data_IF_405401143722
#
_entry.id   IF_405401143722
#
_cell.length_a   1.000
_cell.length_b   1.000
_cell.length_c   1.000
_cell.angle_alpha   90.00
_cell.angle_beta   90.00
_cell.angle_gamma   90.00
#
_symmetry.space_group_name_H-M   'P 1'
#
loop_
_entity.id
_entity.type
_entity.pdbx_description
1 polymer ?
#
# COMPACT_ATOMS: atom_id res chain seq x y z
N UNK A 1 -0.37 18.94 13.87
CA UNK A 1 -1.10 19.38 13.80
C UNK A 1 -1.76 20.87 14.82
N UNK A 2 -0.75 20.93 15.91
CA UNK A 2 -0.67 22.09 16.50
C UNK A 2 -1.98 21.79 17.60
N UNK A 3 -2.10 21.06 18.19
CA UNK A 3 -3.49 20.60 19.30
C UNK A 3 -3.07 19.86 20.68
N UNK A 4 -1.50 20.29 20.10
CA UNK A 4 -1.29 19.23 21.45
C UNK A 4 -1.79 20.16 23.15
N UNK A 5 -1.98 21.31 23.27
CA UNK A 5 -2.36 21.64 24.28
C UNK A 5 -3.55 21.72 24.70
N UNK A 6 -4.40 21.18 23.73
CA UNK A 6 -5.97 21.01 23.77
C UNK A 6 -6.16 19.68 24.23
N UNK A 7 -5.16 18.40 23.78
CA UNK A 7 -5.18 16.83 24.33
C UNK A 7 -6.15 16.46 25.38
N UNK A 8 -5.96 17.26 26.32
CA UNK A 8 -6.63 17.05 27.78
C UNK A 8 -7.99 17.64 27.46
N UNK A 9 -8.85 17.91 26.70
CA UNK A 9 -10.37 17.88 26.11
C UNK A 9 -10.27 16.91 25.30
N UNK A 10 -9.92 15.90 25.04
CA UNK A 10 -10.26 14.89 23.80
C UNK A 10 -11.38 14.21 24.08
N UNK A 11 -12.12 14.04 23.34
CA UNK A 11 -13.86 13.61 23.12
C UNK A 11 -14.11 14.12 24.36
N UNK A 12 -14.27 15.23 24.91
CA UNK A 12 -15.42 16.02 25.98
C UNK A 12 -16.40 16.92 25.50
N UNK A 13 -17.27 17.16 25.79
CA UNK A 13 -17.90 18.27 24.89
C UNK A 13 -17.79 19.24 25.29
N UNK A 14 -17.70 20.50 23.80
CA UNK A 14 -16.83 21.53 24.07
C UNK A 14 -15.39 21.57 23.22
N UNK A 15 -14.63 20.06 23.59
CA UNK A 15 -13.57 19.62 23.16
C UNK A 15 -13.21 19.00 22.07
N UNK A 16 -11.79 18.58 22.03
CA UNK A 16 -11.46 17.82 21.19
C UNK A 16 -12.59 16.82 20.25
N UNK A 17 -12.89 16.82 19.38
CA UNK A 17 -13.48 15.07 18.93
C UNK A 17 -12.14 14.45 18.91
N UNK A 18 -13.12 13.14 18.93
CA UNK A 18 -12.28 11.63 18.79
C UNK A 18 -11.53 11.32 17.50
N UNK A 19 -12.31 11.81 16.51
CA UNK A 19 -11.90 11.45 14.82
C UNK A 19 -11.78 12.91 14.35
N UNK A 20 -11.26 12.79 12.98
CA UNK A 20 -10.26 13.89 12.69
C UNK A 20 -12.20 14.94 11.94
N UNK A 21 -11.80 15.88 12.26
CA UNK A 21 -13.13 17.31 12.08
C UNK A 21 -12.70 18.54 11.17
N UNK A 22 -12.31 19.10 10.10
CA UNK A 22 -11.96 19.97 9.15
C UNK A 22 -12.49 21.57 10.11
N UNK A 23 -13.16 21.46 10.75
CA UNK A 23 -13.63 22.34 11.40
C UNK A 23 -12.88 22.56 12.62
N UNK A 24 -11.89 21.28 13.41
CA UNK A 24 -11.18 21.53 14.00
C UNK A 24 -10.01 22.12 13.89
N UNK A 25 -9.40 21.58 12.64
CA UNK A 25 -8.32 21.82 11.72
C UNK A 25 -7.70 21.68 10.17
N UNK A 26 -7.47 22.77 9.79
CA UNK A 26 -7.05 22.95 8.42
C UNK A 26 -6.13 21.59 8.10
N UNK A 27 -5.72 20.77 8.67
CA UNK A 27 -4.76 19.42 8.44
C UNK A 27 -5.90 18.25 8.55
N UNK A 28 -6.92 18.63 8.58
CA UNK A 28 -7.93 17.70 8.89
C UNK A 28 -8.77 17.54 7.94
N UNK A 29 -8.30 16.36 6.33
CA UNK A 29 -8.89 17.10 5.19
C UNK A 29 -10.66 16.25 4.93
N UNK A 30 -11.11 15.86 6.09
CA UNK A 30 -12.67 14.89 6.12
C UNK A 30 -12.44 14.37 7.26
N UNK A 31 -13.86 13.72 7.67
CA UNK A 31 -14.75 13.27 8.51
C UNK A 31 -14.94 12.15 8.30
N UNK A 32 -14.00 11.18 9.12
CA UNK A 32 -14.15 9.67 9.27
C UNK A 32 -13.93 9.05 10.48
N UNK A 33 -14.74 7.83 10.85
CA UNK A 33 -14.52 7.49 12.35
C UNK A 33 -14.87 5.78 11.65
N UNK A 34 -14.69 5.40 10.77
CA UNK A 34 -15.09 4.42 10.38
C UNK A 34 -13.17 3.65 9.81
N UNK A 35 -13.03 2.11 10.02
CA UNK A 35 -11.67 1.65 9.28
C UNK A 35 -12.13 1.54 7.92
N UNK A 36 -11.43 0.89 7.11
CA UNK A 36 -10.74 0.64 5.95
C UNK A 36 -11.51 1.72 5.13
N UNK A 37 -11.39 3.06 5.07
CA UNK A 37 -12.09 4.08 4.24
C UNK A 37 -11.13 4.59 3.49
N UNK A 38 -10.05 5.14 4.10
CA UNK A 38 -8.62 5.89 4.05
C UNK A 38 -8.33 5.62 2.73
N UNK A 39 -8.61 3.99 1.68
CA UNK A 39 -8.24 3.78 0.19
C UNK A 39 -9.12 4.77 -0.67
N UNK A 40 -10.40 4.56 0.10
CA UNK A 40 -11.29 5.13 -0.96
C UNK A 40 -11.89 6.83 -0.66
N UNK A 41 -11.14 7.36 0.20
CA UNK A 41 -10.79 9.07 0.24
C UNK A 41 -10.03 8.95 -0.09
N UNK A 42 -8.91 8.49 -0.20
CA UNK A 42 -7.61 8.75 -1.09
C UNK A 42 -8.15 8.91 -2.42
N UNK A 43 -8.34 7.91 -3.09
CA UNK A 43 -8.81 7.72 -4.56
C UNK A 43 -9.66 8.82 -4.95
N UNK A 44 -11.11 9.38 -4.61
CA UNK A 44 -11.52 10.77 -4.21
C UNK A 44 -11.16 11.46 -4.60
N UNK A 45 -9.84 11.52 -3.35
CA UNK A 45 -8.90 12.96 -3.56
C UNK A 45 -7.92 12.83 -5.01
N UNK A 46 -6.96 12.10 -4.83
CA UNK A 46 -6.49 11.64 -6.88
C UNK A 46 -7.14 11.57 -8.09
N UNK A 47 -8.34 11.55 -7.56
CA UNK A 47 -9.47 11.55 -8.86
C UNK A 47 -9.73 13.03 -9.01
N UNK A 48 -10.45 13.46 -8.14
CA UNK A 48 -10.57 15.26 -8.05
C UNK A 48 -9.31 16.25 -8.45
N UNK A 49 -8.03 15.46 -7.91
CA UNK A 49 -6.91 16.23 -8.61
C UNK A 49 -6.49 15.59 -10.30
N UNK A 50 -6.83 15.39 -10.02
CA UNK A 50 -6.46 14.68 -11.54
C UNK A 50 -7.58 15.62 -12.33
N UNK A 51 -8.74 15.68 -12.33
CA UNK A 51 -10.29 16.40 -12.47
C UNK A 51 -9.68 17.65 -12.76
N UNK A 52 -9.06 18.37 -12.18
CA UNK A 52 -8.79 19.86 -11.35
C UNK A 52 -7.17 20.13 -12.29
N UNK A 53 -6.69 19.27 -12.63
CA UNK A 53 -5.75 19.31 -13.53
C UNK A 53 -4.25 19.87 -12.14
N UNK A 54 -4.89 18.94 -10.89
CA UNK A 54 -3.62 19.81 -10.13
C UNK A 54 -2.32 19.12 -9.74
N UNK A 55 -1.62 19.39 -9.15
CA UNK A 55 0.01 18.19 -8.88
C UNK A 55 0.34 18.72 -6.91
N UNK A 56 -0.14 17.43 -6.94
CA UNK A 56 0.13 16.99 -5.53
C UNK A 56 -0.08 15.80 -5.15
N UNK A 57 0.48 15.18 -4.09
CA UNK A 57 1.02 13.87 -4.02
C UNK A 57 -0.70 13.23 -3.17
N UNK A 58 -0.85 12.24 -3.14
CA UNK A 58 -1.93 11.83 -2.33
C UNK A 58 -1.18 10.28 -2.19
N UNK A 59 -1.70 10.10 -0.47
CA UNK A 59 -1.07 8.94 0.00
C UNK A 59 -1.66 8.54 1.00
N UNK A 60 -2.04 6.88 0.92
CA UNK A 60 -3.04 6.68 1.84
C UNK A 60 -2.77 5.90 2.61
N UNK A 61 -2.55 6.25 3.87
CA UNK A 61 -2.28 4.98 4.91
C UNK A 61 -3.25 3.74 5.52
N UNK A 62 -2.85 2.54 5.17
CA UNK A 62 -3.80 1.61 5.87
C UNK A 62 -3.10 0.37 6.68
N UNK A 63 -3.66 0.14 7.64
CA UNK A 63 -3.28 -0.72 8.63
C UNK A 63 -3.84 -2.42 8.23
N UNK A 64 -2.81 -3.39 8.29
CA UNK A 64 -2.93 -4.52 7.60
C UNK A 64 -4.24 -5.08 8.35
N UNK A 65 -5.02 -4.61 9.72
CA UNK A 65 -6.41 -5.08 10.50
C UNK A 65 -7.54 -4.42 9.25
N UNK A 66 -7.20 -2.79 8.86
CA UNK A 66 -7.98 -2.09 8.53
C UNK A 66 -8.06 -2.64 6.97
N UNK A 67 -6.63 -3.47 6.24
CA UNK A 67 -7.10 -4.19 4.92
C UNK A 67 -8.11 -5.09 5.17
N UNK A 68 -8.57 -5.77 5.97
CA UNK A 68 -9.35 -6.65 5.90
C UNK A 68 -10.79 -6.32 6.02
N UNK A 69 -11.09 -5.26 5.84
CA UNK A 69 -12.59 -4.68 5.42
C UNK A 69 -13.15 -4.97 4.24
N UNK A 70 -14.08 -5.20 3.40
CA UNK A 70 -14.48 -4.83 2.32
C UNK A 70 -14.53 -3.90 1.71
N UNK A 71 -15.23 -2.70 2.55
CA UNK A 71 -14.58 -1.25 1.54
C UNK A 71 -13.40 -1.55 1.32
N UNK A 72 -11.88 -1.72 1.79
CA UNK A 72 -11.17 -1.06 1.34
C UNK A 72 -10.60 -2.54 0.25
N UNK A 73 -10.86 -3.16 -0.01
CA UNK A 73 -11.37 -4.38 -1.41
C UNK A 73 -11.70 -3.63 -2.21
N UNK A 74 -13.22 -3.28 -2.04
CA UNK A 74 -13.79 -2.07 -2.91
C UNK A 74 -13.33 -1.07 -3.81
N UNK A 75 -12.10 -0.43 -2.89
CA UNK A 75 -10.87 0.81 -3.45
C UNK A 75 -10.45 0.40 -3.90
N UNK A 76 -9.39 -0.38 -3.67
CA UNK A 76 -8.44 -1.28 -4.42
C UNK A 76 -8.72 -1.73 -5.54
N UNK A 77 -9.69 -1.98 -6.10
CA UNK A 77 -10.31 -3.21 -7.38
C UNK A 77 -10.79 -1.48 -8.17
N UNK A 78 -11.12 -0.62 -7.45
CA UNK A 78 -12.06 0.23 -8.11
C UNK A 78 -10.11 1.66 -8.74
N UNK A 79 -9.25 1.49 -7.92
CA UNK A 79 -7.70 1.73 -8.26
C UNK A 79 -7.30 1.42 -8.78
N UNK A 80 -7.38 0.32 -9.08
CA UNK A 80 -6.43 -0.65 -10.15
C UNK A 80 -7.08 -0.13 -11.46
N UNK A 81 -7.90 -0.08 -11.56
CA UNK A 81 -9.24 0.31 -12.86
C UNK A 81 -8.96 1.59 -12.90
N UNK A 82 -8.88 2.69 -12.77
CA UNK A 82 -8.56 3.77 -12.87
C UNK A 82 -6.89 4.46 -12.98
N UNK A 83 -6.45 3.85 -12.76
CA UNK A 83 -4.41 4.04 -12.82
C UNK A 83 -4.03 5.19 -12.42
N UNK A 84 -4.47 5.81 -11.31
CA UNK A 84 -4.49 7.01 -11.03
C UNK A 84 -3.46 7.36 -10.14
N UNK A 85 -2.53 8.48 -10.58
CA UNK A 85 -1.25 8.23 -9.39
C UNK A 85 -1.39 8.81 -8.03
N UNK A 86 -1.29 7.69 -6.88
CA UNK A 86 -1.21 8.15 -5.97
C UNK A 86 -0.76 6.55 -5.11
N UNK A 87 -0.11 6.93 -3.75
CA UNK A 87 0.67 5.85 -3.19
C UNK A 87 -0.34 4.80 -1.79
N UNK A 88 -0.96 4.30 -1.85
CA UNK A 88 -0.76 3.22 -0.74
C UNK A 88 -0.22 2.61 -0.13
N UNK A 89 0.49 3.13 1.49
CA UNK A 89 0.86 2.30 2.21
C UNK A 89 0.60 1.57 3.27
N UNK A 90 0.80 0.16 2.84
CA UNK A 90 0.23 -0.81 3.89
C UNK A 90 0.97 -1.15 5.11
N UNK A 91 0.89 -0.84 6.22
CA UNK A 91 1.40 -0.48 7.49
C UNK A 91 1.22 -1.80 8.41
N UNK A 92 1.66 -2.49 8.23
CA UNK A 92 1.89 -3.97 8.57
C UNK A 92 2.60 -4.72 9.83
N UNK A 93 2.17 -4.39 11.14
CA UNK A 93 2.37 -4.95 12.65
C UNK A 93 2.11 -6.25 12.95
N UNK A 94 1.41 -7.00 11.89
CA UNK A 94 0.71 -8.13 12.84
C UNK A 94 -0.30 -7.60 13.92
N UNK A 95 -0.98 -6.48 14.20
CA UNK A 95 -1.45 -6.27 15.19
C UNK A 95 -2.91 -5.64 14.70
N UNK A 96 -4.20 -6.60 14.93
CA UNK A 96 -5.41 -5.40 15.53
C UNK A 96 -5.55 -5.60 17.26
N UNK A 97 -6.98 -4.82 16.98
CA UNK A 97 -7.09 -5.06 18.32
C UNK A 97 -6.97 -6.43 18.98
N UNK A 98 -7.24 -7.98 18.39
CA UNK A 98 -6.72 -9.07 18.77
C UNK A 98 -5.90 -9.57 17.17
N UNK A 99 -4.95 -10.69 16.94
CA UNK A 99 -4.29 -11.19 15.81
C UNK A 99 -5.46 -10.81 14.71
N UNK A 100 -5.55 -10.72 13.38
CA UNK A 100 -5.56 -11.14 12.53
C UNK A 100 -5.69 -12.41 11.83
N UNK A 101 -7.49 -12.47 11.42
CA UNK A 101 -7.43 -13.68 10.87
C UNK A 101 -7.93 -13.45 9.40
N UNK A 102 -8.29 -14.93 8.46
CA UNK A 102 -8.43 -14.93 7.51
C UNK A 102 -7.56 -14.99 6.44
N UNK A 103 -8.09 -15.12 5.35
CA UNK A 103 -7.14 -15.35 3.60
C UNK A 103 -6.21 -13.95 3.74
N UNK A 104 -6.57 -12.95 3.85
CA UNK A 104 -5.57 -11.79 3.82
C UNK A 104 -4.57 -11.62 4.91
N UNK A 105 -4.58 -11.84 6.38
CA UNK A 105 -3.82 -12.20 7.03
C UNK A 105 -3.08 -13.40 6.67
N UNK A 106 -3.20 -14.44 6.47
CA UNK A 106 -2.58 -15.40 6.22
C UNK A 106 -1.68 -14.80 4.81
N UNK A 107 -2.19 -14.52 3.77
CA UNK A 107 -1.26 -14.04 3.04
C UNK A 107 -0.30 -13.01 2.86
N UNK A 108 -0.73 -11.65 3.88
CA UNK A 108 0.36 -11.04 4.28
C UNK A 108 1.85 -11.29 5.01
N UNK A 109 0.74 -12.46 6.10
CA UNK A 109 2.10 -13.52 6.84
C UNK A 109 3.05 -13.90 6.22
N UNK A 110 2.60 -14.59 5.00
CA UNK A 110 3.30 -14.99 3.77
C UNK A 110 4.39 -14.19 3.12
N UNK A 111 3.70 -13.44 2.85
CA UNK A 111 4.60 -12.30 1.96
C UNK A 111 5.86 -11.85 3.19
N UNK A 112 5.94 -12.26 4.29
CA UNK A 112 6.92 -11.56 5.58
C UNK A 112 7.66 -12.66 5.54
N UNK A 113 7.28 -13.76 5.55
CA UNK A 113 7.90 -15.31 5.64
C UNK A 113 9.02 -15.09 4.59
N UNK A 114 8.18 -15.09 3.34
CA UNK A 114 9.57 -14.97 2.50
C UNK A 114 10.59 -14.21 2.37
N UNK A 115 11.89 -14.97 2.90
CA UNK A 115 13.21 -14.78 2.77
C UNK A 115 13.70 -14.69 1.53
N UNK A 116 13.02 -15.76 0.60
CA UNK A 116 13.48 -15.92 -0.63
C UNK A 116 13.28 -14.75 -1.64
N UNK A 117 12.54 -13.96 -1.43
CA UNK A 117 11.88 -12.95 -1.62
C UNK A 117 13.07 -11.51 -1.90
N UNK A 118 14.01 -11.45 -0.61
CA UNK A 118 14.98 -10.67 -0.85
C UNK A 118 16.21 -10.92 -0.76
N UNK A 119 16.37 -11.98 -1.39
CA UNK A 119 17.61 -12.71 -1.33
C UNK A 119 17.22 -12.73 -2.94
N UNK A 120 16.22 -13.52 -3.66
CA UNK A 120 15.83 -13.11 -5.00
C UNK A 120 16.38 -11.89 -5.71
N UNK A 121 15.77 -10.60 -5.11
CA UNK A 121 16.10 -9.04 -5.42
C UNK A 121 17.31 -8.78 -5.32
N UNK A 122 18.33 -9.43 -4.43
CA UNK A 122 19.73 -8.59 -4.64
C UNK A 122 20.26 -9.70 -5.39
N UNK A 123 19.71 -10.79 -5.92
CA UNK A 123 20.21 -11.47 -6.77
C UNK A 123 19.86 -11.35 -8.19
N UNK A 124 18.72 -10.88 -8.46
CA UNK A 124 17.87 -10.74 -10.05
C UNK A 124 19.04 -9.34 -10.88
N UNK A 125 19.09 -8.47 -10.00
CA UNK A 125 19.83 -7.32 -10.16
C UNK A 125 21.51 -7.66 -10.47
N UNK A 126 21.80 -8.93 -10.33
CA UNK A 126 23.77 -9.25 -10.57
C UNK A 126 23.42 -10.39 -11.31
N UNK A 127 22.30 -11.00 -11.31
CA UNK A 127 22.26 -11.91 -12.40
C UNK A 127 21.93 -11.66 -14.18
N UNK A 128 20.69 -10.98 -14.41
CA UNK A 128 20.35 -10.42 -15.34
C UNK A 128 21.66 -9.72 -16.28
N UNK A 129 22.90 -9.48 -15.96
CA UNK A 129 23.99 -8.92 -16.64
C UNK A 129 24.31 -10.39 -17.19
N UNK A 130 24.24 -11.22 -16.74
CA UNK A 130 25.61 -12.51 -17.16
C UNK A 130 24.77 -13.71 -18.46
N UNK A 131 23.88 -13.52 -18.85
CA UNK A 131 22.97 -14.59 -19.47
C UNK A 131 23.44 -13.93 -20.93
N UNK A 132 24.55 -14.88 -21.74
CA UNK A 132 24.39 -14.40 -23.24
C UNK A 132 23.48 -14.52 -24.09
N UNK A 133 22.98 -13.65 -25.05
CA UNK A 133 21.77 -13.75 -26.45
C UNK A 133 21.73 -15.21 -26.40
N UNK A 134 20.30 -15.79 -26.16
CA UNK A 134 19.92 -17.11 -26.96
C UNK A 134 19.02 -16.44 -27.90
N UNK A 135 18.98 -17.03 -29.16
CA UNK A 135 18.12 -16.76 -30.11
C UNK A 135 16.51 -16.21 -29.93
N UNK A 136 15.94 -15.58 -30.83
CA UNK A 136 14.56 -15.25 -30.28
C UNK A 136 13.43 -15.87 -30.28
N UNK A 137 12.96 -17.02 -30.60
CA UNK A 137 12.12 -17.96 -30.85
C UNK A 137 11.94 -18.36 -29.80
N UNK A 138 13.29 -18.65 -28.58
CA UNK A 138 13.19 -19.33 -27.21
C UNK A 138 12.82 -18.19 -26.00
N UNK A 139 11.99 -16.82 -26.66
CA UNK A 139 12.27 -15.45 -25.79
C UNK A 139 10.55 -15.69 -25.81
N UNK A 140 10.09 -15.97 -26.36
CA UNK A 140 8.46 -16.25 -26.14
C UNK A 140 7.81 -17.48 -25.19
N UNK A 141 8.90 -18.47 -25.85
CA UNK A 141 7.88 -19.55 -24.35
C UNK A 141 8.42 -18.98 -23.21
N UNK A 142 9.92 -19.02 -22.86
CA UNK A 142 10.48 -17.88 -21.68
C UNK A 142 9.74 -16.91 -20.74
N UNK A 143 9.26 -16.04 -21.76
CA UNK A 143 8.36 -14.51 -21.30
C UNK A 143 7.12 -15.51 -20.60
N UNK A 144 6.58 -16.81 -21.13
CA UNK A 144 4.97 -17.10 -20.77
C UNK A 144 5.83 -18.35 -19.11
N UNK A 145 6.69 -18.31 -19.56
CA UNK A 145 7.44 -19.78 -18.40
C UNK A 145 7.66 -18.88 -17.41
N UNK A 146 8.32 -17.82 -18.10
CA UNK A 146 9.27 -16.50 -16.05
C UNK A 146 8.19 -15.58 -15.96
N UNK A 147 6.68 -15.51 -16.61
CA UNK A 147 5.07 -15.12 -15.87
C UNK A 147 4.70 -16.55 -15.19
N UNK A 148 4.62 -17.26 -15.65
CA UNK A 148 4.22 -18.77 -14.69
C UNK A 148 5.15 -18.84 -13.48
N UNK A 149 6.20 -18.90 -13.28
CA UNK A 149 7.35 -18.90 -12.45
C UNK A 149 7.61 -17.90 -11.52
N UNK A 150 7.50 -16.49 -12.13
CA UNK A 150 7.18 -15.47 -11.62
C UNK A 150 5.59 -15.48 -10.34
N UNK A 151 4.08 -15.65 -11.18
CA UNK A 151 3.41 -16.17 -10.31
C UNK A 151 3.46 -16.89 -9.07
N UNK A 152 4.12 -17.93 -9.23
CA UNK A 152 4.94 -18.88 -8.48
C UNK A 152 5.53 -18.31 -6.82
N UNK A 153 6.23 -17.16 -7.32
CA UNK A 153 7.55 -17.10 -6.37
C UNK A 153 7.11 -15.58 -6.03
N UNK A 154 6.47 -14.53 -6.48
CA UNK A 154 6.67 -13.10 -6.17
C UNK A 154 5.13 -13.03 -4.75
N UNK A 155 5.78 -12.44 -3.70
CA UNK A 155 4.98 -12.07 -2.96
C UNK A 155 4.83 -10.57 -3.39
N UNK A 156 3.18 -10.64 -3.09
CA UNK A 156 2.41 -9.20 -3.70
C UNK A 156 1.98 -9.68 -4.92
N UNK A 157 1.62 -10.32 -5.77
CA UNK A 157 0.81 -10.55 -6.86
C UNK A 157 -0.10 -10.52 -6.98
N UNK A 158 -0.81 -10.83 -5.80
CA UNK A 158 -2.49 -10.13 -4.97
C UNK A 158 -2.91 -8.42 -6.27
N UNK A 159 -2.08 -7.70 -5.38
CA UNK A 159 -1.86 -5.94 -5.74
C UNK A 159 -1.61 -5.81 -7.00
N UNK A 160 -0.13 -6.91 -7.97
CA UNK A 160 0.09 -6.56 -9.32
C UNK A 160 -0.85 -7.23 -9.96
N UNK A 161 -1.48 -8.33 -9.88
CA UNK A 161 -2.64 -9.13 -10.91
C UNK A 161 -4.17 -7.58 -10.31
N UNK A 162 -4.35 -7.16 -9.56
CA UNK A 162 -5.26 -5.59 -9.41
C UNK A 162 -5.02 -4.33 -10.10
N UNK A 163 -3.58 -4.75 -11.06
CA UNK A 163 -3.04 -4.03 -11.68
C UNK A 163 -2.51 -2.59 -10.48
N UNK A 164 -1.72 -2.65 -9.02
CA UNK A 164 -1.23 -2.14 -8.53
C UNK A 164 -0.10 -2.44 -8.27
N UNK A 165 0.89 -1.36 -8.48
CA UNK A 165 2.26 -1.81 -8.46
C UNK A 165 2.71 -2.06 -7.12
N UNK A 166 3.45 -3.31 -6.35
CA UNK A 166 3.92 -3.49 -5.22
C UNK A 166 5.68 -3.11 -5.09
N UNK A 167 5.81 -2.37 -4.15
CA UNK A 167 7.11 -1.77 -3.78
C UNK A 167 7.46 -2.57 -2.25
N UNK A 168 7.44 -3.90 -1.78
CA UNK A 168 7.75 -4.21 -0.78
C UNK A 168 7.59 -5.65 -0.67
N UNK A 169 8.36 -6.34 0.84
CA UNK A 169 7.91 -5.35 1.94
C UNK A 169 9.05 -4.81 2.01
N UNK A 170 9.12 -3.90 2.99
CA UNK A 170 10.31 -2.75 3.55
C UNK A 170 10.01 -2.97 4.95
N UNK A 171 11.26 -2.73 5.27
CA UNK A 171 11.44 -2.64 7.05
C UNK A 171 10.99 -1.05 7.37
N UNK A 172 9.82 -0.45 8.13
CA UNK A 172 9.30 0.64 8.24
C UNK A 172 10.29 1.37 8.90
N UNK A 173 11.45 1.08 9.85
CA UNK A 173 12.39 1.10 10.99
C UNK A 173 13.68 1.73 9.90
N UNK A 174 14.01 1.28 8.82
CA UNK A 174 14.74 2.07 8.02
C UNK A 174 14.50 2.77 7.27
N UNK A 175 14.75 4.06 7.93
CA UNK A 175 14.42 5.37 7.24
C UNK A 175 15.16 5.71 5.67
N UNK A 176 16.39 4.98 5.74
CA UNK A 176 17.22 5.60 4.30
C UNK A 176 16.32 4.70 3.25
N UNK A 177 16.11 3.87 3.24
CA UNK A 177 15.24 2.92 2.72
C UNK A 177 13.89 2.96 2.22
N UNK A 178 13.30 3.50 3.17
CA UNK A 178 11.83 4.92 2.68
C UNK A 178 12.13 5.45 1.93
N UNK A 179 13.13 6.61 2.27
CA UNK A 179 13.76 7.42 1.40
C UNK A 179 13.88 7.34 -0.21
N UNK A 180 14.79 6.06 -0.23
CA UNK A 180 15.00 5.70 -1.73
C UNK A 180 13.78 4.91 -2.51
N UNK A 181 12.56 4.69 -1.23
CA UNK A 181 11.21 4.19 -2.11
C UNK A 181 10.37 4.90 -3.01
N UNK A 182 10.36 6.29 -1.63
CA UNK A 182 9.57 7.19 -1.71
C UNK A 182 10.15 8.60 -3.06
N UNK A 183 11.48 8.39 -3.21
CA UNK A 183 11.97 9.24 -4.05
C UNK A 183 12.18 8.71 -5.85
#
# INVERSE_FOLDING_TARGET
TGRRDRFSTLRQYGGLSGFMKPEESITDPCITGHASDSVSVALGMAHARTLRNQKYHVVAVIGDGALTGGMAYEALNNAGRLKTNFIIVLNDNNMSISENVGGMSRYLNNLRADEGYNLLKKNVAGTLSRIPMIGSDLVGTLLRTKNSIKQLLIPGMWFENMGITYLGPVDGHDIKGLIRIFS
#
